data_IF_700208587262
#
_entry.id   IF_700208587262
#
_cell.length_a   1.000
_cell.length_b   1.000
_cell.length_c   1.000
_cell.angle_alpha   90.00
_cell.angle_beta   90.00
_cell.angle_gamma   90.00
#
_symmetry.space_group_name_H-M   'P 1'
#
loop_
_entity.id
_entity.type
_entity.pdbx_description
1 polymer ?
#
# COMPACT_ATOMS: atom_id res chain seq x y z
N UNK A 1 41.51 -14.91 -13.80
CA UNK A 1 41.49 -15.07 -12.51
C UNK A 1 39.96 -13.17 -12.34
N UNK A 2 41.33 -12.31 -12.49
CA UNK A 2 40.25 -11.00 -12.89
C UNK A 2 39.07 -10.88 -13.24
N UNK A 3 38.66 -11.59 -14.54
CA UNK A 3 37.23 -11.52 -14.95
C UNK A 3 36.50 -12.08 -14.46
N UNK A 4 36.11 -12.69 -13.36
CA UNK A 4 35.44 -13.23 -12.50
C UNK A 4 35.13 -12.17 -11.13
N UNK A 5 36.06 -11.72 -10.98
CA UNK A 5 35.76 -10.61 -9.63
C UNK A 5 35.17 -9.20 -10.81
N UNK A 6 35.41 -8.84 -11.64
CA UNK A 6 34.77 -8.08 -12.44
C UNK A 6 32.76 -8.31 -12.66
N UNK A 7 32.78 -9.64 -13.30
CA UNK A 7 31.12 -10.18 -13.10
C UNK A 7 30.82 -10.17 -11.53
N UNK A 8 31.44 -11.11 -11.10
CA UNK A 8 30.83 -11.46 -9.37
C UNK A 8 30.30 -9.71 -8.72
N UNK A 9 31.57 -8.57 -9.04
CA UNK A 9 31.35 -7.23 -8.30
C UNK A 9 29.93 -6.85 -9.47
N UNK A 10 29.94 -6.65 -10.64
CA UNK A 10 28.78 -6.03 -11.37
C UNK A 10 27.85 -6.74 -11.31
N UNK A 11 27.34 -8.31 -10.79
CA UNK A 11 25.80 -8.56 -10.18
C UNK A 11 25.99 -8.02 -8.80
N UNK A 12 26.82 -7.81 -7.79
CA UNK A 12 26.65 -7.42 -6.53
C UNK A 12 25.95 -5.95 -6.70
N UNK A 13 26.72 -5.05 -7.44
CA UNK A 13 26.24 -3.73 -7.50
C UNK A 13 24.85 -3.90 -8.28
N UNK A 14 24.07 -4.34 -9.60
CA UNK A 14 22.86 -4.94 -9.70
C UNK A 14 21.92 -4.99 -8.59
N UNK A 15 22.33 -6.56 -7.94
CA UNK A 15 21.44 -6.79 -6.83
C UNK A 15 21.49 -5.72 -5.80
N UNK A 16 22.31 -4.45 -5.35
CA UNK A 16 22.00 -3.82 -4.68
C UNK A 16 21.08 -2.41 -4.84
N UNK A 17 21.30 -2.26 -6.46
CA UNK A 17 20.33 -1.00 -7.11
C UNK A 17 19.02 -1.59 -7.04
N UNK A 18 18.64 -2.97 -7.65
CA UNK A 18 17.35 -3.84 -7.43
C UNK A 18 16.68 -3.41 -6.03
N UNK A 19 17.13 -3.80 -4.93
CA UNK A 19 17.04 -3.82 -3.60
C UNK A 19 16.73 -2.41 -3.13
N UNK A 20 17.63 -1.20 -3.31
CA UNK A 20 17.19 0.04 -2.96
C UNK A 20 16.45 0.14 -3.85
N UNK A 21 16.19 0.18 -4.98
CA UNK A 21 14.64 0.88 -5.39
C UNK A 21 13.53 0.07 -5.22
N UNK A 22 13.79 -0.94 -4.61
CA UNK A 22 12.18 -1.54 -4.10
C UNK A 22 12.18 -1.41 -2.58
N UNK A 23 13.16 -1.10 -1.62
CA UNK A 23 12.99 -0.46 -0.51
C UNK A 23 12.04 0.66 -0.82
N UNK A 24 12.80 1.96 -1.58
CA UNK A 24 12.47 3.25 -1.27
C UNK A 24 10.78 3.09 -1.76
N UNK A 25 10.21 2.32 -2.85
CA UNK A 25 8.93 2.28 -3.40
C UNK A 25 8.43 1.53 -2.30
N UNK A 26 8.53 0.80 -1.21
CA UNK A 26 7.49 0.34 -0.59
C UNK A 26 7.44 1.09 0.76
N UNK A 27 8.46 2.00 1.18
CA UNK A 27 8.63 2.75 1.98
C UNK A 27 7.58 3.99 2.16
N UNK A 28 7.14 4.14 1.13
CA UNK A 28 6.78 5.46 0.90
C UNK A 28 4.59 4.82 1.44
N UNK A 29 4.91 3.70 0.96
CA UNK A 29 3.28 3.11 0.78
C UNK A 29 3.38 2.64 2.69
N UNK A 30 4.20 2.37 3.29
CA UNK A 30 3.94 1.71 4.97
C UNK A 30 4.23 2.90 5.65
N UNK A 31 4.53 4.15 5.60
CA UNK A 31 4.36 5.74 5.87
C UNK A 31 2.91 5.95 5.55
N UNK A 32 2.38 5.98 4.47
CA UNK A 32 0.87 5.95 4.05
C UNK A 32 -0.16 4.97 5.37
N UNK A 33 0.29 3.74 5.32
CA UNK A 33 -0.30 3.25 5.86
C UNK A 33 -0.23 3.53 7.36
N UNK A 34 0.71 3.54 8.12
CA UNK A 34 1.06 4.20 9.24
C UNK A 34 0.26 5.74 9.94
N UNK A 35 -0.09 6.64 8.40
CA UNK A 35 -0.57 7.30 8.86
C UNK A 35 -2.26 7.14 8.68
N UNK A 36 -2.64 6.40 8.24
CA UNK A 36 -4.24 5.66 8.41
C UNK A 36 -4.61 5.46 9.72
N UNK A 37 -3.41 4.66 10.53
CA UNK A 37 -3.52 4.39 11.34
C UNK A 37 -3.56 5.66 12.83
N UNK A 38 -2.77 6.68 12.14
CA UNK A 38 -2.46 7.80 12.89
C UNK A 38 -3.88 8.53 12.65
N UNK A 39 -4.79 8.41 11.64
CA UNK A 39 -5.86 9.61 11.60
C UNK A 39 -5.03 10.36 11.17
N UNK A 40 -3.83 10.74 10.24
CA UNK A 40 -3.11 12.08 9.74
C UNK A 40 -3.60 11.98 8.20
N UNK A 41 -4.59 12.48 7.87
CA UNK A 41 -4.99 12.85 6.56
C UNK A 41 -4.46 13.80 5.71
N UNK A 42 -3.26 14.78 6.66
CA UNK A 42 -2.70 15.72 5.79
C UNK A 42 -1.42 14.52 5.24
N UNK A 43 -0.90 14.13 5.87
CA UNK A 43 0.55 12.44 5.37
C UNK A 43 -0.25 12.09 4.33
N UNK A 44 -1.42 11.37 4.78
CA UNK A 44 -1.94 10.95 3.64
C UNK A 44 -2.65 11.25 2.33
N UNK A 45 -3.07 12.78 2.26
CA UNK A 45 -3.06 13.39 0.88
C UNK A 45 -1.91 14.14 0.81
N UNK A 46 -0.73 14.32 0.77
CA UNK A 46 0.34 14.60 0.49
C UNK A 46 1.34 13.67 -0.22
N UNK A 47 1.15 12.38 0.34
CA UNK A 47 1.84 11.15 -0.25
C UNK A 47 0.49 10.52 -1.44
N UNK A 48 -0.22 10.70 -1.22
CA UNK A 48 -1.50 10.39 -2.62
C UNK A 48 -1.60 11.10 -3.71
N UNK A 49 -0.92 12.45 -3.71
CA UNK A 49 -0.90 13.45 -4.54
C UNK A 49 1.03 13.49 -5.30
N UNK A 50 1.54 12.73 -4.62
CA UNK A 50 2.85 12.45 -5.39
C UNK A 50 3.15 11.52 -6.94
N UNK A 51 3.42 12.39 -7.75
CA UNK A 51 3.32 12.15 -9.37
C UNK A 51 3.61 10.75 -9.64
N UNK A 52 4.76 9.82 -9.03
CA UNK A 52 5.11 8.47 -9.24
C UNK A 52 4.66 7.70 -7.74
N UNK A 53 3.70 7.93 -7.40
CA UNK A 53 2.99 7.36 -6.22
C UNK A 53 2.44 6.35 -6.82
N UNK A 54 2.23 4.80 -6.19
CA UNK A 54 0.82 4.14 -7.17
C UNK A 54 -0.12 3.49 -5.66
N UNK A 55 -1.12 4.38 -5.46
CA UNK A 55 -2.07 4.48 -4.23
C UNK A 55 -2.72 2.82 -4.08
N UNK A 56 -2.65 2.01 -5.22
CA UNK A 56 -3.01 0.79 -4.69
C UNK A 56 -1.39 -0.30 -4.94
N UNK A 57 -0.21 -0.07 -4.84
CA UNK A 57 0.56 -0.61 -3.98
C UNK A 57 0.58 -1.37 -2.40
N UNK A 58 0.99 -2.44 -2.24
CA UNK A 58 1.22 -2.95 -1.03
C UNK A 58 2.51 -2.61 -0.49
N UNK A 59 2.67 -2.39 1.38
CA UNK A 59 3.74 -2.01 1.79
C UNK A 59 4.68 -2.70 2.11
N UNK A 60 4.26 -4.23 1.28
CA UNK A 60 5.59 -5.55 1.12
C UNK A 60 5.00 -5.92 -0.15
N UNK A 61 6.29 -5.83 -0.44
CA UNK A 61 6.71 -6.65 -2.30
C UNK A 61 5.76 -8.30 -2.01
N UNK A 62 6.65 -9.21 -0.86
CA UNK A 62 6.35 -10.40 -0.47
C UNK A 62 6.21 -10.58 1.16
N UNK A 63 4.88 -11.38 0.95
CA UNK A 63 3.97 -11.30 2.52
C UNK A 63 4.81 -12.23 3.41
N UNK A 64 5.87 -12.69 3.09
CA UNK A 64 7.23 -13.09 4.29
C UNK A 64 7.94 -11.72 4.65
N UNK A 65 8.02 -10.74 4.00
CA UNK A 65 8.38 -9.50 4.97
C UNK A 65 7.83 -8.77 5.11
N UNK A 66 6.19 -9.01 5.46
CA UNK A 66 5.41 -8.51 6.71
C UNK A 66 5.44 -9.22 7.80
N UNK A 67 6.21 -8.02 8.68
CA UNK A 67 6.51 -8.47 9.94
C UNK A 67 5.43 -8.83 11.03
N UNK A 68 5.37 -9.77 12.11
CA UNK A 68 4.11 -10.09 13.05
C UNK A 68 3.61 -9.28 13.50
N UNK A 69 4.01 -8.07 13.44
CA UNK A 69 3.67 -7.09 14.32
C UNK A 69 2.41 -6.06 13.18
N UNK A 70 2.80 -6.21 11.61
CA UNK A 70 1.84 -5.59 10.99
C UNK A 70 0.68 -6.47 10.00
N UNK A 71 -0.42 -6.43 10.83
CA UNK A 71 -1.58 -7.99 10.88
C UNK A 71 -1.82 -8.01 9.38
N UNK A 72 -1.63 -6.70 8.15
CA UNK A 72 -2.30 -7.05 6.89
C UNK A 72 -1.40 -6.56 5.62
N UNK A 73 -0.92 -7.38 4.85
CA UNK A 73 -0.42 -6.88 3.63
C UNK A 73 -1.23 -6.22 2.62
N UNK A 74 -2.44 -5.15 2.92
CA UNK A 74 -3.07 -4.65 2.13
C UNK A 74 -2.97 -3.30 1.69
N UNK A 75 -3.30 -3.17 0.45
CA UNK A 75 -2.79 -1.83 -0.31
C UNK A 75 -3.96 -1.08 0.30
N UNK A 76 -3.94 0.55 1.45
CA UNK A 76 -3.71 1.33 1.17
C UNK A 76 -5.73 1.01 1.64
N UNK A 77 -6.85 1.09 0.45
CA UNK A 77 -7.83 1.11 0.34
C UNK A 77 -9.00 0.38 1.20
N UNK A 78 -8.01 -1.08 0.85
CA UNK A 78 -8.58 -2.15 2.22
C UNK A 78 -7.93 -2.16 3.65
N UNK A 79 -6.89 -1.47 3.93
CA UNK A 79 -6.28 -0.90 4.99
C UNK A 79 -7.37 -0.05 5.73
N UNK A 80 -7.82 0.87 5.02
CA UNK A 80 -8.20 2.27 5.47
C UNK A 80 -9.82 0.94 6.30
N UNK A 81 -10.32 0.68 4.66
CA UNK A 81 -11.93 -0.39 5.40
C UNK A 81 -11.31 -1.15 6.78
N UNK A 82 -10.73 -2.14 6.95
CA UNK A 82 -10.52 -2.53 7.74
C UNK A 82 -10.66 -1.65 9.39
N UNK A 83 -9.72 -0.61 8.97
CA UNK A 83 -9.71 0.62 10.57
C UNK A 83 -10.84 1.17 10.35
N UNK A 84 -12.13 1.14 9.71
CA UNK A 84 -13.27 2.05 9.51
C UNK A 84 -13.13 3.44 9.14
N UNK A 85 -11.93 3.73 8.66
CA UNK A 85 -11.63 5.09 8.41
C UNK A 85 -12.15 5.69 7.40
N UNK A 86 -13.60 6.02 7.61
CA UNK A 86 -14.60 6.93 6.03
C UNK A 86 -13.81 8.12 5.50
N UNK A 87 -13.12 8.57 6.18
CA UNK A 87 -12.21 9.59 5.89
C UNK A 87 -10.72 9.22 5.05
N UNK A 88 -10.27 8.53 5.50
CA UNK A 88 -9.48 8.10 4.92
C UNK A 88 -9.57 7.74 3.18
N UNK A 89 -10.51 6.60 3.51
CA UNK A 89 -11.46 5.80 2.32
C UNK A 89 -11.38 6.96 1.14
N UNK A 90 -12.08 8.09 1.57
CA UNK A 90 -12.50 9.08 0.72
C UNK A 90 -11.28 9.62 0.19
N UNK A 91 -10.06 10.06 0.64
CA UNK A 91 -8.65 10.82 0.30
C UNK A 91 -8.43 9.55 -0.64
N UNK A 92 -8.00 8.70 -0.32
CA UNK A 92 -7.67 7.10 -1.42
C UNK A 92 -8.48 7.40 -2.52
N UNK A 93 -10.04 7.17 -2.90
CA UNK A 93 -10.61 7.26 -3.62
C UNK A 93 -10.31 8.82 -4.25
N UNK A 94 -9.99 9.81 -3.89
CA UNK A 94 -9.93 10.84 -4.43
C UNK A 94 -9.18 11.03 -5.30
N UNK A 95 -8.44 10.07 -4.83
CA UNK A 95 -6.62 9.99 -5.71
C UNK A 95 -6.27 8.74 -6.41
N UNK A 96 -7.61 8.09 -6.62
CA UNK A 96 -7.60 7.42 -7.73
C UNK A 96 -7.05 5.83 -7.20
N UNK A 97 -7.33 5.50 -5.90
CA UNK A 97 -7.56 4.37 -5.07
C UNK A 97 -8.60 3.20 -6.29
N UNK A 98 -8.01 2.17 -6.45
CA UNK A 98 -9.18 1.32 -7.37
C UNK A 98 -9.89 0.75 -6.30
N UNK A 99 -11.03 1.24 -6.18
CA UNK A 99 -12.50 0.45 -5.53
C UNK A 99 -12.75 -1.26 -5.81
N UNK A 100 -12.15 -1.71 -6.90
CA UNK A 100 -12.59 -3.21 -7.51
C UNK A 100 -11.05 -4.18 -7.57
N UNK A 101 -9.78 -3.23 -6.77
CA UNK A 101 -8.72 -4.10 -6.48
C UNK A 101 -9.14 -5.07 -5.70
N UNK A 102 -9.02 -6.65 -5.92
CA UNK A 102 -9.43 -7.83 -5.45
C UNK A 102 -7.78 -8.59 -4.77
N UNK A 103 -7.85 -8.62 -3.45
CA UNK A 103 -6.78 -9.10 -2.47
C UNK A 103 -7.22 -10.82 -2.25
N UNK A 104 -6.76 -11.68 -2.55
CA UNK A 104 -7.20 -12.96 -2.26
C UNK A 104 -8.54 -13.56 -2.31
N UNK A 105 -9.11 -13.12 -3.42
CA UNK A 105 -10.36 -13.08 -3.52
C UNK A 105 -11.50 -12.30 -3.25
N UNK A 106 -10.95 -11.08 -2.48
CA UNK A 106 -12.06 -10.52 -1.58
C UNK A 106 -11.81 -8.62 -2.35
N UNK A 107 -12.83 -7.93 -2.94
CA UNK A 107 -12.24 -6.66 -3.04
C UNK A 107 -13.01 -6.21 -1.70
N UNK A 108 -12.26 -4.52 -1.87
CA UNK A 108 -12.08 -3.41 -0.43
C UNK A 108 -13.41 -3.49 0.44
N UNK A 109 -14.45 -3.53 -0.78
CA UNK A 109 -15.86 -3.18 -0.11
C UNK A 109 -16.13 -4.08 0.67
N UNK A 110 -15.88 -5.34 0.54
CA UNK A 110 -15.92 -6.54 1.44
C UNK A 110 -15.64 -6.32 2.86
N UNK A 111 -13.74 -5.76 3.18
CA UNK A 111 -13.45 -5.42 4.22
C UNK A 111 -14.48 -4.29 4.87
N UNK A 112 -15.02 -3.29 4.25
CA UNK A 112 -15.39 -2.19 4.98
C UNK A 112 -16.66 -2.94 5.26
N UNK A 113 -17.67 -3.58 4.68
CA UNK A 113 -18.73 -3.98 5.26
C UNK A 113 -18.94 -4.88 6.63
N UNK A 114 -17.62 -5.79 6.35
CA UNK A 114 -17.58 -6.93 7.87
C UNK A 114 -17.41 -6.04 8.60
N UNK A 115 -16.81 -4.71 9.09
CA UNK A 115 -16.64 -4.23 10.62
C UNK A 115 -17.06 -3.02 10.86
N UNK A 116 -18.22 -2.77 10.13
CA UNK A 116 -19.37 -1.25 10.17
C UNK A 116 -20.59 -1.37 9.91
N UNK A 117 -21.16 0.02 10.21
CA UNK A 117 -22.40 -0.03 9.22
C UNK A 117 -22.38 0.01 8.08
N UNK A 118 -22.91 -0.32 7.35
CA UNK A 118 -22.77 -0.70 5.69
C UNK A 118 -23.32 0.50 4.87
N UNK A 119 -24.25 1.45 5.65
CA UNK A 119 -25.07 2.48 5.24
C UNK A 119 -23.91 3.57 4.91
N UNK A 120 -22.90 3.08 5.60
CA UNK A 120 -21.85 4.67 5.43
C UNK A 120 -21.01 4.09 4.32
N UNK A 121 -21.02 3.13 3.41
CA UNK A 121 -19.98 2.64 2.19
C UNK A 121 -21.18 2.58 0.91
N UNK A 122 -22.58 2.50 0.88
CA UNK A 122 -23.00 2.53 -0.11
C UNK A 122 -23.06 3.20 -1.18
N UNK A 123 -22.73 4.98 -0.70
CA UNK A 123 -21.66 5.62 -1.38
C UNK A 123 -20.82 5.12 -2.40
N UNK A 124 -19.84 4.38 -2.14
CA UNK A 124 -18.53 3.85 -2.81
C UNK A 124 -18.92 2.96 -3.69
N UNK A 125 -20.59 2.03 -3.61
CA UNK A 125 -20.85 1.17 -4.35
C UNK A 125 -20.83 1.54 -5.63
N UNK A 126 -20.92 3.36 -5.94
CA UNK A 126 -21.84 3.80 -7.18
C UNK A 126 -20.65 4.27 -8.36
N UNK A 127 -19.49 4.13 -8.11
CA UNK A 127 -18.19 4.20 -8.88
C UNK A 127 -17.47 3.69 -9.26
#
# INVERSE_FOLDING_TARGET
MKKKWIIIFSLLIFIILFLTINVTKYSSTKKLIKAIDNKDYETIESISKKRNFNINRRPYFIKFFATATEQWNLPPLHYACVRDDLKAVEILIKYGADVNLTIDDYSPILYCVRGSDASNYDKIIVY
#
